data_IF_671504680109
#
_entry.id   IF_671504680109
#
_cell.length_a   1.000
_cell.length_b   1.000
_cell.length_c   1.000
_cell.angle_alpha   90.00
_cell.angle_beta   90.00
_cell.angle_gamma   90.00
#
_symmetry.space_group_name_H-M   'P 1'
#
loop_
_entity.id
_entity.type
_entity.pdbx_description
1 polymer ?
#
# COMPACT_ATOMS: atom_id res chain seq x y z
N UNK A 1 -16.85 18.58 0.43
CA UNK A 1 -17.91 17.25 -0.45
C UNK A 1 -18.29 16.49 0.58
N UNK A 2 -19.88 16.20 0.92
CA UNK A 2 -20.04 15.44 1.95
C UNK A 2 -21.02 14.18 1.18
N UNK A 3 -20.73 12.81 1.10
CA UNK A 3 -21.27 11.99 0.26
C UNK A 3 -23.12 11.60 0.64
N UNK A 4 -23.00 11.79 1.69
CA UNK A 4 -24.54 11.39 2.74
C UNK A 4 -25.46 12.27 1.86
N UNK A 5 -25.12 13.74 1.45
CA UNK A 5 -25.95 14.34 1.01
C UNK A 5 -25.89 14.58 -0.44
N UNK A 6 -25.53 14.06 -1.31
CA UNK A 6 -25.44 13.75 -2.66
C UNK A 6 -26.85 13.04 -2.90
N UNK A 7 -27.53 13.52 -3.88
CA UNK A 7 -28.32 12.48 -4.28
C UNK A 7 -27.57 10.68 -5.44
N UNK A 8 -28.25 9.77 -4.43
CA UNK A 8 -28.43 8.74 -4.60
C UNK A 8 -29.06 8.09 -5.36
N UNK A 9 -28.64 7.28 -6.53
CA UNK A 9 -29.76 5.84 -7.39
C UNK A 9 -30.05 4.76 -6.34
N UNK A 10 -30.46 3.77 -6.94
CA UNK A 10 -30.18 1.81 -6.62
C UNK A 10 -28.69 1.38 -6.99
N UNK A 11 -28.05 0.47 -6.50
CA UNK A 11 -27.13 0.06 -6.40
C UNK A 11 -27.58 -0.70 -8.12
N UNK A 12 -28.81 -1.55 -8.40
CA UNK A 12 -29.03 -1.77 -9.53
C UNK A 12 -29.26 -1.31 -10.37
N UNK A 13 -29.24 -0.15 -10.70
CA UNK A 13 -29.23 0.85 -11.63
C UNK A 13 -27.93 1.11 -12.44
N UNK A 14 -26.81 0.54 -11.61
CA UNK A 14 -25.18 0.90 -12.00
C UNK A 14 -24.97 -0.39 -12.83
N UNK A 15 -25.40 -1.56 -12.66
CA UNK A 15 -25.01 -3.04 -13.38
C UNK A 15 -24.71 -2.18 -14.58
N UNK A 16 -23.54 -3.03 -15.43
CA UNK A 16 -23.27 -2.70 -16.58
C UNK A 16 -23.09 -4.09 -17.13
N UNK A 17 -22.74 -3.93 -18.44
CA UNK A 17 -22.61 -5.00 -19.57
C UNK A 17 -20.68 -5.44 -19.46
N UNK A 18 -20.77 -6.75 -20.31
CA UNK A 18 -19.09 -6.53 -20.82
C UNK A 18 -18.08 -5.59 -20.87
N UNK A 19 -18.69 -5.15 -22.11
CA UNK A 19 -18.48 -4.00 -23.18
C UNK A 19 -17.85 -2.74 -22.02
N UNK A 20 -18.33 -2.80 -20.95
CA UNK A 20 -18.66 -1.36 -20.31
C UNK A 20 -17.58 -1.62 -19.29
N UNK A 21 -17.40 -3.14 -18.43
CA UNK A 21 -16.38 -3.26 -17.53
C UNK A 21 -15.29 -3.03 -18.20
N UNK A 22 -15.31 -3.51 -19.34
CA UNK A 22 -13.73 -3.63 -20.26
C UNK A 22 -12.81 -2.34 -20.56
N UNK A 23 -11.97 -1.45 -19.68
CA UNK A 23 -11.71 -0.29 -20.16
C UNK A 23 -10.54 -0.04 -21.50
N UNK A 24 -10.46 0.56 -22.32
CA UNK A 24 -9.39 0.74 -22.58
C UNK A 24 -8.18 1.10 -21.74
N UNK A 25 -7.23 0.38 -22.38
CA UNK A 25 -5.53 0.44 -21.36
C UNK A 25 -5.13 1.54 -21.68
N UNK A 26 -4.27 2.23 -20.86
CA UNK A 26 -3.35 3.40 -20.90
C UNK A 26 -1.94 3.39 -22.01
N UNK A 27 -1.59 4.05 -22.30
CA UNK A 27 -0.33 3.72 -22.76
C UNK A 27 1.43 4.28 -22.07
N UNK A 28 1.57 3.04 -21.98
CA UNK A 28 2.83 3.00 -20.70
C UNK A 28 4.09 4.14 -20.81
N UNK A 29 3.82 4.51 -22.11
CA UNK A 29 4.67 5.63 -22.60
C UNK A 29 4.67 6.62 -22.42
N UNK A 30 3.41 7.01 -22.15
CA UNK A 30 2.77 8.34 -22.08
C UNK A 30 2.04 8.74 -20.97
N UNK A 31 1.40 7.87 -20.02
CA UNK A 31 0.59 7.78 -19.11
C UNK A 31 1.38 8.78 -17.90
N UNK A 32 0.87 8.98 -17.05
CA UNK A 32 1.45 9.55 -15.75
C UNK A 32 1.63 8.63 -15.10
N UNK A 33 3.11 8.63 -14.42
CA UNK A 33 3.02 7.49 -13.08
C UNK A 33 1.96 7.86 -12.15
N UNK A 34 1.84 9.30 -11.50
CA UNK A 34 0.81 9.18 -10.45
C UNK A 34 -0.65 8.53 -11.15
N UNK A 35 -1.02 8.27 -12.27
CA UNK A 35 -2.30 7.98 -12.83
C UNK A 35 -1.83 6.36 -12.68
N UNK A 36 -0.70 5.39 -12.93
CA UNK A 36 -0.71 4.07 -12.76
C UNK A 36 -1.09 3.59 -10.67
N UNK A 37 0.07 5.15 -10.26
CA UNK A 37 -0.43 4.42 -8.63
C UNK A 37 -1.27 4.83 -8.48
N UNK A 38 -2.38 5.00 -8.64
CA UNK A 38 -4.03 5.68 -8.49
C UNK A 38 -4.64 4.60 -8.96
N UNK A 39 -4.27 3.71 -10.12
CA UNK A 39 -5.21 2.76 -10.64
C UNK A 39 -4.69 1.68 -9.84
N UNK A 40 -3.94 1.23 -9.43
CA UNK A 40 -2.62 0.59 -8.29
C UNK A 40 -3.91 0.38 -6.49
N UNK A 41 -3.75 1.70 -6.16
CA UNK A 41 -4.49 2.06 -5.12
C UNK A 41 -6.35 2.10 -5.47
N UNK A 42 -6.79 2.54 -6.03
CA UNK A 42 -8.20 1.89 -6.63
C UNK A 42 -8.50 0.63 -6.53
N UNK A 43 -6.86 -0.03 -7.32
CA UNK A 43 -7.97 -2.31 -7.20
C UNK A 43 -7.46 -2.14 -5.59
N UNK A 44 -6.97 -1.72 -5.16
CA UNK A 44 -6.31 -1.97 -3.72
C UNK A 44 -7.60 -1.72 -2.81
N UNK A 45 -8.20 -0.61 -2.51
CA UNK A 45 -9.29 -0.65 -2.33
C UNK A 45 -10.74 -1.22 -2.14
N UNK A 46 -10.98 -1.78 -3.90
CA UNK A 46 -11.67 -2.44 -4.46
C UNK A 46 -11.65 -3.99 -4.15
N UNK A 47 -10.79 -4.32 -4.39
CA UNK A 47 -10.08 -5.85 -3.42
C UNK A 47 -10.37 -6.10 -2.10
N UNK A 48 -9.92 -5.02 -1.43
CA UNK A 48 -10.47 -5.49 -0.08
C UNK A 48 -11.47 -5.25 0.57
N UNK A 49 -12.77 -4.06 -0.08
CA UNK A 49 -13.60 -3.86 0.31
C UNK A 49 -14.77 -5.32 -0.54
N UNK A 50 -14.06 -5.77 -1.29
CA UNK A 50 -14.78 -7.03 -1.82
C UNK A 50 -14.35 -8.50 -1.12
N UNK A 51 -13.50 -8.46 -0.27
CA UNK A 51 -13.03 -9.44 0.60
C UNK A 51 -13.84 -9.81 1.71
N UNK A 52 -13.42 -7.64 2.31
CA UNK A 52 -14.65 -7.57 3.49
C UNK A 52 -15.97 -8.04 4.09
N UNK A 53 -16.22 -7.64 2.35
CA UNK A 53 -17.74 -8.60 2.35
C UNK A 53 -18.47 -9.67 2.21
N UNK A 54 -17.19 -10.07 1.35
CA UNK A 54 -17.32 -11.74 1.74
C UNK A 54 -17.08 -12.75 2.92
N UNK A 55 -16.07 -11.95 3.82
CA UNK A 55 -16.04 -12.14 5.34
C UNK A 55 -17.20 -11.65 6.14
N UNK A 56 -17.75 -10.86 5.70
CA UNK A 56 -19.25 -10.05 6.59
C UNK A 56 -20.13 -11.13 6.14
N UNK A 57 -20.38 -11.75 5.15
CA UNK A 57 -21.29 -12.87 4.44
C UNK A 57 -21.44 -13.99 5.12
N UNK A 58 -20.09 -14.30 5.03
CA UNK A 58 -19.54 -15.26 5.81
C UNK A 58 -19.87 -15.79 7.15
N UNK A 59 -19.60 -14.57 8.12
CA UNK A 59 -19.90 -14.38 9.54
C UNK A 59 -21.37 -13.94 9.73
N UNK A 60 -22.60 -13.98 8.73
CA UNK A 60 -23.61 -13.53 9.20
C UNK A 60 -24.28 -14.58 8.99
N UNK A 61 -25.57 -14.44 9.99
CA UNK A 61 -26.52 -15.32 9.63
C UNK A 61 -28.31 -14.94 9.21
N UNK A 62 -28.03 -13.54 8.85
CA UNK A 62 -29.21 -12.92 7.88
C UNK A 62 -28.80 -13.34 6.69
N UNK A 63 -30.20 -13.85 5.92
CA UNK A 63 -30.04 -14.17 4.65
C UNK A 63 -30.40 -12.89 3.63
N UNK A 64 -31.45 -12.00 4.61
CA UNK A 64 -31.21 -11.28 3.75
C UNK A 64 -30.94 -10.31 3.76
N UNK A 65 -29.29 -9.61 4.66
CA UNK A 65 -28.61 -8.97 4.82
C UNK A 65 -27.39 -9.08 3.78
N UNK A 66 -27.21 -10.63 3.78
CA UNK A 66 -26.87 -11.19 2.62
C UNK A 66 -26.82 -11.59 1.22
N UNK A 67 -27.92 -10.97 1.24
CA UNK A 67 -28.37 -10.59 -0.53
C UNK A 67 -28.23 -9.12 -0.49
N UNK A 68 -28.13 -8.29 0.11
CA UNK A 68 -27.94 -6.94 0.24
C UNK A 68 -26.63 -6.63 0.21
N UNK A 69 -25.54 -7.75 0.82
CA UNK A 69 -24.69 -7.47 0.80
C UNK A 69 -23.53 -8.28 -0.98
N UNK A 70 -24.54 -9.39 -1.04
CA UNK A 70 -24.40 -10.02 -2.89
C UNK A 70 -24.37 -8.47 -4.16
N UNK A 71 -25.56 -8.00 -3.78
CA UNK A 71 -25.39 -6.88 -4.57
C UNK A 71 -24.51 -5.76 -4.75
N UNK A 72 -24.37 -5.20 -3.55
CA UNK A 72 -23.60 -4.00 -3.55
C UNK A 72 -22.02 -4.50 -3.82
N UNK A 73 -21.37 -5.74 -3.38
CA UNK A 73 -20.31 -6.78 -3.91
C UNK A 73 -20.30 -7.09 -5.40
N UNK A 74 -21.60 -7.21 -5.93
CA UNK A 74 -21.43 -7.44 -7.69
C UNK A 74 -21.07 -5.91 -8.35
N UNK A 75 -21.09 -4.93 -7.73
CA UNK A 75 -20.92 -3.37 -8.50
C UNK A 75 -19.40 -3.14 -7.88
N UNK A 76 -18.81 -3.57 -6.85
CA UNK A 76 -17.52 -3.77 -6.28
C UNK A 76 -16.71 -4.39 -7.78
N UNK A 77 -17.34 -5.64 -7.72
CA UNK A 77 -16.65 -6.64 -8.33
C UNK A 77 -16.43 -5.76 -9.86
N UNK A 78 -17.24 -5.54 -10.12
CA UNK A 78 -17.30 -4.64 -11.87
C UNK A 78 -16.36 -3.22 -11.88
N UNK A 79 -16.37 -2.70 -10.86
CA UNK A 79 -15.22 -1.83 -10.79
C UNK A 79 -13.89 -1.97 -10.36
N UNK A 80 -13.59 -3.31 -9.77
CA UNK A 80 -12.00 -3.42 -9.51
C UNK A 80 -12.11 -4.47 -11.34
N UNK A 81 -13.20 -4.82 -11.93
CA UNK A 81 -12.39 -5.64 -13.27
C UNK A 81 -12.35 -4.05 -14.58
N UNK A 82 -13.28 -3.12 -14.23
CA UNK A 82 -13.05 -2.09 -14.75
C UNK A 82 -11.59 -1.65 -14.81
N UNK A 83 -11.14 -1.03 -13.59
CA UNK A 83 -9.87 -0.93 -12.88
C UNK A 83 -8.63 -1.63 -13.76
N UNK A 84 -8.67 -2.71 -13.22
CA UNK A 84 -8.06 -3.80 -13.23
C UNK A 84 -7.38 -3.83 -14.90
N UNK A 85 -8.44 -3.85 -15.51
CA UNK A 85 -8.40 -3.62 -17.22
C UNK A 85 -7.32 -2.59 -17.74
N UNK A 86 -7.50 -1.08 -16.90
CA UNK A 86 -6.29 -0.16 -17.61
C UNK A 86 -4.96 -0.32 -17.67
N UNK A 87 -4.50 -1.18 -16.42
CA UNK A 87 -3.20 -1.77 -17.30
C UNK A 87 -3.19 -2.62 -18.41
N UNK A 88 -1.96 -2.06 -18.81
CA UNK A 88 -1.87 -2.77 -20.72
C UNK A 88 -0.93 -4.16 -20.89
N UNK A 89 -0.63 -4.82 -21.70
CA UNK A 89 -0.89 -6.34 -21.55
C UNK A 89 0.94 -6.23 -21.77
N UNK A 90 1.31 -5.07 -22.65
CA UNK A 90 3.05 -5.09 -22.86
C UNK A 90 3.66 -4.25 -21.68
N UNK A 91 3.15 -4.14 -20.55
CA UNK A 91 4.25 -3.62 -19.39
C UNK A 91 4.24 -4.96 -18.74
N UNK A 92 5.83 -4.97 -18.64
CA UNK A 92 6.65 -6.14 -17.87
C UNK A 92 6.19 -6.52 -16.71
N UNK A 93 6.36 -7.50 -15.97
CA UNK A 93 5.78 -7.79 -14.01
C UNK A 93 6.66 -6.79 -13.50
N UNK A 94 8.34 -6.17 -13.76
CA UNK A 94 9.19 -5.54 -12.93
C UNK A 94 8.50 -3.89 -13.44
N UNK A 95 8.14 -3.54 -14.41
CA UNK A 95 7.96 -2.37 -14.77
C UNK A 95 6.32 -2.13 -13.45
N UNK A 96 6.02 -3.29 -13.94
CA UNK A 96 4.48 -2.96 -12.96
C UNK A 96 4.90 -3.13 -11.34
N UNK A 97 6.01 -3.66 -10.75
CA UNK A 97 6.24 -4.20 -9.69
C UNK A 97 6.93 -2.28 -9.38
N UNK A 98 7.85 -1.89 -10.36
CA UNK A 98 8.21 -0.28 -10.03
C UNK A 98 7.32 0.55 -9.73
N UNK A 99 5.85 0.44 -10.46
CA UNK A 99 4.44 1.03 -10.01
C UNK A 99 4.08 1.40 -8.90
N UNK A 100 4.01 -0.81 -8.54
CA UNK A 100 3.38 -0.79 -6.53
C UNK A 100 4.32 -0.13 -5.75
N UNK A 101 5.93 -0.31 -6.17
CA UNK A 101 6.73 0.38 -5.20
C UNK A 101 6.65 1.97 -5.04
N UNK A 102 6.85 2.33 -5.76
CA UNK A 102 6.44 4.23 -6.23
C UNK A 102 5.09 4.38 -5.10
N UNK A 103 3.98 3.33 -5.24
CA UNK A 103 2.36 3.34 -4.78
C UNK A 103 3.06 3.91 -3.05
N UNK A 104 3.48 2.45 -2.48
CA UNK A 104 3.89 2.26 -1.69
C UNK A 104 4.62 3.63 -0.80
N UNK A 105 6.00 3.97 -1.20
CA UNK A 105 6.48 4.58 -1.06
C UNK A 105 5.86 6.30 -0.70
N UNK A 106 5.37 6.59 -1.76
CA UNK A 106 4.82 7.81 -1.93
C UNK A 106 3.06 7.99 -1.17
N UNK A 107 2.49 7.06 -1.17
CA UNK A 107 1.59 6.79 -0.86
C UNK A 107 1.51 6.90 1.08
N UNK A 108 2.64 6.06 1.69
CA UNK A 108 2.84 5.98 2.64
C UNK A 108 3.59 7.35 3.58
N UNK A 109 4.20 7.98 2.73
CA UNK A 109 5.06 9.39 3.05
C UNK A 109 3.86 10.08 3.00
N UNK A 110 2.83 10.52 2.10
CA UNK A 110 1.55 11.32 2.08
C UNK A 110 0.61 11.21 3.20
N UNK A 111 0.36 9.83 3.58
CA UNK A 111 -0.48 9.46 4.72
C UNK A 111 0.63 10.11 6.13
N UNK A 112 1.55 10.26 6.02
CA UNK A 112 2.56 10.41 7.24
C UNK A 112 2.61 11.62 7.46
N UNK A 113 2.72 12.69 6.42
CA UNK A 113 2.35 14.11 6.98
C UNK A 113 1.38 14.63 7.00
N UNK A 114 0.68 14.28 6.73
CA UNK A 114 -1.24 14.48 7.16
C UNK A 114 -1.78 13.88 8.49
N UNK A 115 -0.98 12.95 8.85
CA UNK A 115 -2.03 11.83 10.37
C UNK A 115 -1.78 12.46 11.27
N UNK A 116 -2.67 12.80 11.80
CA UNK A 116 -2.37 13.27 13.49
C UNK A 116 -2.12 12.79 14.43
N UNK A 117 -2.48 11.17 14.31
CA UNK A 117 -2.28 10.34 15.58
C UNK A 117 -0.83 10.18 14.99
N UNK A 118 -0.14 10.59 16.19
CA UNK A 118 1.26 10.22 16.23
C UNK A 118 1.98 8.67 16.54
N UNK A 119 0.74 7.85 16.81
CA UNK A 119 1.42 6.50 16.86
C UNK A 119 1.03 6.13 15.47
N UNK A 120 -0.31 5.61 15.00
CA UNK A 120 0.00 5.81 13.44
C UNK A 120 0.69 6.58 12.58
N UNK A 121 1.16 7.84 12.57
CA UNK A 121 2.41 8.19 12.13
C UNK A 121 3.92 7.76 11.76
N UNK A 122 3.97 7.43 13.41
CA UNK A 122 5.36 6.58 13.50
C UNK A 122 4.92 5.10 12.87
N UNK A 123 4.04 4.34 12.47
CA UNK A 123 3.83 3.00 11.95
C UNK A 123 4.08 3.19 10.51
N UNK A 124 3.74 4.27 9.75
CA UNK A 124 4.10 5.06 8.48
C UNK A 124 5.19 5.15 8.18
N UNK A 125 6.08 5.89 8.92
CA UNK A 125 7.07 6.13 8.78
C UNK A 125 8.24 5.06 9.00
N UNK A 126 8.01 4.16 10.10
CA UNK A 126 8.82 3.04 9.89
C UNK A 126 8.74 2.03 9.07
N UNK A 127 8.04 1.92 8.36
CA UNK A 127 7.41 1.08 6.92
C UNK A 127 7.98 1.39 5.69
N UNK A 128 7.84 2.95 5.30
CA UNK A 128 8.04 3.70 4.40
C UNK A 128 9.83 3.65 4.18
N UNK A 129 10.22 3.38 5.03
CA UNK A 129 12.17 3.25 4.62
C UNK A 129 12.52 1.83 3.87
N UNK A 130 11.43 0.88 4.04
CA UNK A 130 11.30 -0.32 3.66
C UNK A 130 11.21 -0.62 2.19
N UNK A 131 9.77 -0.10 2.30
CA UNK A 131 9.04 0.11 0.71
C UNK A 131 10.15 0.77 -0.64
N UNK A 132 10.56 2.06 0.42
CA UNK A 132 11.90 2.53 -0.38
C UNK A 132 13.49 1.89 -0.78
N UNK A 133 13.67 0.73 -0.04
CA UNK A 133 15.11 -0.37 -0.05
C UNK A 133 14.05 -1.04 -1.36
N UNK A 134 13.01 -1.74 -1.20
CA UNK A 134 12.46 -2.55 -2.19
C UNK A 134 12.34 -2.12 -3.91
N UNK A 135 11.87 -0.83 -3.63
CA UNK A 135 12.06 -0.15 -4.97
C UNK A 135 13.79 -0.10 -5.78
N UNK A 136 14.71 0.65 -4.65
CA UNK A 136 16.13 0.30 -5.26
C UNK A 136 16.19 -1.39 -5.62
N UNK A 137 15.94 -2.24 -4.92
CA UNK A 137 15.95 -3.69 -5.14
C UNK A 137 15.54 -3.82 -6.69
N UNK A 138 14.48 -4.13 -6.63
CA UNK A 138 13.24 -4.25 -8.09
C UNK A 138 14.29 -3.22 -8.86
N UNK A 139 14.55 -2.08 -9.13
CA UNK A 139 15.27 -1.07 -9.84
C UNK A 139 16.59 -1.33 -10.57
N UNK A 140 17.71 -2.49 -9.66
CA UNK A 140 18.34 -2.70 -10.01
C UNK A 140 18.66 -4.00 -10.93
N UNK A 141 17.37 -5.22 -10.41
CA UNK A 141 16.76 -5.94 -11.19
C UNK A 141 16.22 -6.21 -12.30
N UNK A 142 15.28 -4.75 -12.64
CA UNK A 142 14.78 -4.09 -13.80
C UNK A 142 15.99 -3.63 -14.64
N UNK A 143 16.94 -3.14 -14.68
CA UNK A 143 17.75 -2.62 -15.11
C UNK A 143 18.69 -4.10 -15.66
N UNK A 144 19.33 -5.10 -14.90
CA UNK A 144 19.77 -5.91 -15.04
C UNK A 144 19.49 -6.73 -15.65
N UNK A 145 17.80 -7.17 -15.88
CA UNK A 145 17.36 -7.98 -16.58
C UNK A 145 16.40 -7.29 -17.75
N UNK A 146 16.11 -6.10 -17.99
CA UNK A 146 15.45 -5.36 -19.52
C UNK A 146 16.35 -4.48 -19.84
N UNK A 147 17.25 -3.52 -18.81
CA UNK A 147 17.85 -2.45 -19.62
C UNK A 147 17.02 -1.40 -19.13
N UNK A 148 15.82 -1.46 -18.65
CA UNK A 148 15.21 -0.42 -18.34
C UNK A 148 15.21 0.71 -17.48
N UNK A 149 15.11 1.67 -17.53
CA UNK A 149 15.23 3.03 -16.33
C UNK A 149 14.33 3.15 -15.79
N UNK A 150 14.22 3.12 -14.57
CA UNK A 150 13.37 2.51 -13.16
C UNK A 150 13.17 4.70 -12.97
N UNK A 151 13.76 5.40 -13.27
CA UNK A 151 13.78 6.84 -13.11
C UNK A 151 12.97 7.44 -13.98
N UNK A 152 13.27 6.86 -15.08
CA UNK A 152 11.76 6.97 -15.72
C UNK A 152 10.31 6.86 -15.89
N UNK A 153 9.70 5.46 -15.13
CA UNK A 153 8.97 4.81 -14.85
C UNK A 153 8.22 5.94 -13.59
N UNK A 154 8.94 6.15 -12.74
CA UNK A 154 8.83 7.06 -11.59
C UNK A 154 8.74 8.39 -11.88
N UNK A 155 8.77 9.23 -12.86
CA UNK A 155 8.91 10.42 -13.20
C UNK A 155 10.01 10.75 -12.75
N UNK A 156 10.81 10.52 -12.27
CA UNK A 156 12.16 11.29 -11.95
C UNK A 156 11.15 11.70 -10.33
N UNK A 157 10.27 11.94 -9.83
CA UNK A 157 9.99 12.12 -8.30
C UNK A 157 10.12 11.51 -7.47
N UNK A 158 10.00 10.22 -7.58
CA UNK A 158 10.98 9.29 -6.18
C UNK A 158 12.00 9.00 -6.82
N UNK A 159 13.21 9.20 -5.65
CA UNK A 159 14.35 8.71 -5.54
C UNK A 159 14.42 6.97 -5.40
N UNK A 160 15.56 6.62 -5.66
CA UNK A 160 15.75 5.30 -6.20
C UNK A 160 17.12 4.85 -5.52
N UNK A 161 17.24 4.28 -4.23
CA UNK A 161 18.69 4.76 -3.51
C UNK A 161 18.30 3.39 -2.29
N UNK A 162 19.96 3.08 -1.38
CA UNK A 162 19.51 2.30 -0.54
C UNK A 162 18.30 2.93 0.73
N UNK A 163 17.61 2.68 1.36
CA UNK A 163 16.56 2.62 2.35
C UNK A 163 16.94 2.06 3.42
N UNK A 164 16.21 1.47 4.59
CA UNK A 164 16.47 0.74 5.55
C UNK A 164 16.53 -0.59 4.42
N UNK A 165 17.47 -1.09 4.86
CA UNK A 165 18.33 -2.66 3.97
C UNK A 165 17.35 -3.74 4.21
N UNK A 166 16.84 -4.37 2.74
CA UNK A 166 15.40 -5.70 2.97
C UNK A 166 16.06 -6.48 3.54
N UNK A 167 17.48 -6.66 4.48
CA UNK A 167 17.95 -7.82 5.17
C UNK A 167 17.59 -7.54 6.48
N UNK A 168 17.04 -6.52 7.10
CA UNK A 168 17.44 -5.55 8.01
C UNK A 168 15.80 -5.88 8.45
N UNK A 169 14.57 -6.38 7.92
CA UNK A 169 13.53 -5.81 8.12
C UNK A 169 12.78 -7.00 8.51
N UNK A 170 13.35 -8.07 8.62
CA UNK A 170 12.62 -9.50 8.84
C UNK A 170 12.44 -9.22 10.64
N UNK A 171 11.10 -9.19 11.11
CA UNK A 171 11.37 -9.72 12.42
C UNK A 171 10.15 -10.66 13.10
N UNK A 172 10.24 -10.72 14.07
CA UNK A 172 9.61 -12.00 14.47
C UNK A 172 7.88 -11.12 14.11
N UNK A 173 6.81 -12.16 13.95
CA UNK A 173 5.61 -11.97 13.29
C UNK A 173 4.66 -11.19 14.96
N UNK A 174 4.95 -11.82 16.35
CA UNK A 174 3.90 -11.20 17.22
C UNK A 174 4.70 -9.72 17.02
N UNK A 175 6.06 -9.59 16.75
CA UNK A 175 6.39 -8.17 17.19
C UNK A 175 5.96 -6.84 16.05
N UNK A 176 4.92 -7.50 15.66
CA UNK A 176 4.42 -6.56 13.66
C UNK A 176 2.83 -6.03 14.18
N UNK A 177 2.60 -6.73 15.31
CA UNK A 177 0.94 -5.97 15.73
C UNK A 177 1.11 -4.68 16.41
N UNK A 178 0.70 -4.19 15.91
CA UNK A 178 0.86 -2.67 17.18
C UNK A 178 -0.84 -2.49 17.86
N UNK A 179 -1.01 -1.61 18.82
CA UNK A 179 -2.00 -1.41 19.58
C UNK A 179 -2.99 -0.67 18.59
N UNK A 180 -4.17 -0.91 18.12
CA UNK A 180 -5.44 -0.69 17.78
C UNK A 180 -5.98 1.24 17.86
N UNK A 181 -6.37 1.52 17.31
CA UNK A 181 -6.71 2.78 17.16
C UNK A 181 -8.33 3.10 17.76
N UNK A 182 -8.38 3.26 18.45
CA UNK A 182 -10.17 3.91 19.09
C UNK A 182 -10.77 4.24 17.66
N UNK A 183 -11.94 3.79 17.14
CA UNK A 183 -12.28 4.63 16.01
C UNK A 183 -13.65 5.50 16.73
N UNK A 184 -13.58 5.39 18.12
CA UNK A 184 -15.27 6.62 18.32
C UNK A 184 -14.38 7.76 18.43
N UNK A 185 -13.11 8.03 18.93
CA UNK A 185 -12.60 9.18 19.09
C UNK A 185 -10.95 9.71 18.12
N UNK A 186 -11.30 8.86 17.34
CA UNK A 186 -10.06 9.31 16.11
C UNK A 186 -10.71 10.28 14.92
N UNK A 187 -9.56 11.14 14.68
CA UNK A 187 -9.70 12.05 13.75
C UNK A 187 -10.45 10.84 12.62
N UNK A 188 -11.06 11.28 11.70
CA UNK A 188 -12.02 10.66 10.35
C UNK A 188 -10.73 10.61 9.31
N UNK A 189 -9.73 11.40 9.32
CA UNK A 189 -8.53 11.20 8.46
C UNK A 189 -7.84 9.95 8.66
N UNK A 190 -7.81 10.03 10.23
CA UNK A 190 -6.63 8.79 10.50
C UNK A 190 -7.64 7.52 10.36
N UNK A 191 -8.66 7.35 10.50
CA UNK A 191 -9.41 6.13 10.41
C UNK A 191 -9.62 6.22 8.20
N UNK A 192 -9.15 6.75 7.33
CA UNK A 192 -8.99 6.85 6.42
C UNK A 192 -7.79 6.24 5.99
N UNK A 193 -7.04 6.86 6.72
CA UNK A 193 -5.68 6.59 6.60
C UNK A 193 -5.11 5.34 6.69
N UNK A 194 -5.14 4.85 7.89
CA UNK A 194 -5.38 3.14 8.20
C UNK A 194 -6.10 2.40 6.94
N UNK A 195 -7.25 2.94 6.44
CA UNK A 195 -7.58 1.62 6.03
C UNK A 195 -7.21 1.72 4.81
N UNK A 196 -6.84 2.82 3.57
CA UNK A 196 -6.14 3.37 2.70
C UNK A 196 -5.18 2.27 2.66
N UNK A 197 -3.98 2.55 3.55
CA UNK A 197 -2.53 1.99 3.47
C UNK A 197 -2.73 0.65 3.71
N UNK A 198 -3.55 0.21 4.75
CA UNK A 198 -4.01 -1.54 4.68
C UNK A 198 -4.31 -2.00 3.68
N UNK A 199 -5.32 -1.33 2.29
CA UNK A 199 -5.87 -1.91 1.40
C UNK A 199 -4.94 -1.56 0.00
N UNK A 200 -3.70 -1.01 0.31
CA UNK A 200 -2.97 -0.72 -0.73
C UNK A 200 -1.77 -1.49 -0.21
N UNK A 201 -1.11 -2.10 0.67
CA UNK A 201 -0.36 -3.26 1.23
C UNK A 201 -0.92 -4.33 0.93
N UNK A 202 -2.29 -4.82 1.12
CA UNK A 202 -3.09 -6.08 0.98
C UNK A 202 -2.60 -6.24 -0.26
N UNK A 203 -3.07 -5.07 -1.24
CA UNK A 203 -2.71 -5.32 -2.94
C UNK A 203 -1.21 -5.29 -3.07
N UNK A 204 -0.56 -4.72 -2.95
CA UNK A 204 1.04 -4.97 -3.34
C UNK A 204 1.29 -6.80 -2.71
N UNK A 205 1.24 -7.06 -1.44
CA UNK A 205 1.39 -8.37 -1.25
C UNK A 205 0.63 -9.61 -2.03
N UNK A 206 -0.48 -9.60 -2.47
CA UNK A 206 -1.37 -10.17 -3.46
C UNK A 206 -0.92 -10.07 -4.95
N UNK A 207 -0.50 -9.14 -5.15
CA UNK A 207 0.47 -9.12 -6.41
C UNK A 207 1.56 -10.04 -6.44
N UNK A 208 2.38 -9.82 -5.09
CA UNK A 208 3.58 -10.40 -5.33
C UNK A 208 3.24 -11.90 -5.08
N UNK A 209 2.47 -12.41 -4.06
CA UNK A 209 2.49 -13.68 -4.07
C UNK A 209 1.70 -14.36 -5.34
N UNK A 210 1.06 -14.15 -6.18
CA UNK A 210 0.58 -14.44 -7.30
C UNK A 210 1.84 -14.19 -8.61
N UNK A 211 2.54 -13.53 -8.86
CA UNK A 211 3.35 -13.60 -10.07
C UNK A 211 4.74 -14.30 -9.52
N UNK A 212 5.17 -14.32 -8.31
CA UNK A 212 6.36 -14.54 -7.78
C UNK A 212 6.60 -15.86 -8.76
N UNK A 213 5.51 -17.04 -8.72
CA UNK A 213 5.62 -18.44 -9.29
C UNK A 213 5.80 -18.10 -10.59
N UNK A 214 5.59 -17.28 -11.14
CA UNK A 214 5.20 -16.55 -13.01
C UNK A 214 6.59 -15.98 -13.53
N UNK A 215 7.76 -15.57 -12.65
CA UNK A 215 8.85 -15.05 -13.28
C UNK A 215 9.79 -15.58 -13.24
N UNK A 216 10.06 -14.98 -14.78
CA UNK A 216 11.08 -15.81 -15.45
C UNK A 216 12.87 -16.39 -14.80
N UNK A 217 13.11 -15.07 -14.07
CA UNK A 217 14.69 -15.58 -13.21
C UNK A 217 14.72 -16.59 -11.92
N UNK A 218 15.29 -17.40 -11.79
CA UNK A 218 15.79 -17.77 -10.51
C UNK A 218 15.80 -16.10 -9.31
N UNK A 219 16.57 -15.89 -9.84
CA UNK A 219 16.89 -14.30 -8.46
C UNK A 219 16.09 -13.27 -8.64
N UNK A 220 14.81 -13.37 -9.58
CA UNK A 220 13.85 -12.65 -9.22
C UNK A 220 12.80 -13.16 -8.99
N UNK A 221 12.58 -14.56 -8.86
CA UNK A 221 11.61 -15.24 -7.89
C UNK A 221 12.02 -15.22 -6.75
N UNK A 222 13.46 -15.47 -6.37
CA UNK A 222 14.08 -15.19 -4.48
C UNK A 222 14.13 -14.24 -3.98
N UNK A 223 13.63 -12.70 -5.37
CA UNK A 223 13.82 -11.09 -4.54
C UNK A 223 12.09 -11.30 -3.80
N UNK A 224 11.62 -11.49 -4.85
CA UNK A 224 9.80 -12.08 -4.77
C UNK A 224 9.08 -12.31 -3.58
N UNK A 225 10.16 -13.59 -3.51
CA UNK A 225 9.95 -14.62 -2.19
C UNK A 225 10.35 -13.68 -1.02
N UNK A 226 11.45 -12.97 -0.78
CA UNK A 226 12.22 -12.52 0.06
C UNK A 226 11.21 -11.26 1.08
N UNK A 227 10.48 -10.25 -0.31
CA UNK A 227 10.50 -8.89 -0.23
C UNK A 227 8.97 -9.38 -0.04
N UNK A 228 8.08 -10.38 -0.78
CA UNK A 228 7.26 -11.10 -0.45
C UNK A 228 6.31 -11.64 1.19
N UNK A 229 7.59 -11.57 1.81
CA UNK A 229 7.04 -11.96 3.04
C UNK A 229 7.23 -10.97 3.92
N UNK A 230 7.81 -9.73 3.83
CA UNK A 230 7.75 -8.46 4.13
C UNK A 230 6.53 -7.63 4.01
N UNK A 231 6.24 -8.09 2.75
CA UNK A 231 4.67 -7.23 2.31
C UNK A 231 3.42 -7.99 3.81
N UNK A 232 3.76 -9.08 3.64
CA UNK A 232 2.54 -9.67 4.70
C UNK A 232 3.08 -9.32 6.28
N UNK A 233 4.16 -8.94 6.55
CA UNK A 233 4.76 -8.06 8.12
C UNK A 233 4.10 -6.74 7.94
N UNK A 234 3.77 -6.20 7.09
CA UNK A 234 3.21 -4.40 6.85
C UNK A 234 2.01 -4.65 6.91
N UNK A 235 1.58 -5.85 5.64
CA UNK A 235 -0.49 -5.89 6.40
C UNK A 235 -0.44 -6.42 7.42
N UNK A 236 0.17 -7.11 7.81
CA UNK A 236 0.20 -7.54 9.39
C UNK A 236 0.25 -6.19 10.48
N UNK A 237 1.06 -5.45 10.26
CA UNK A 237 1.52 -4.48 10.72
C UNK A 237 0.49 -3.20 10.91
N UNK A 238 -0.03 -2.38 9.38
CA UNK A 238 -1.15 -1.97 9.22
C UNK A 238 -2.33 -1.84 9.79
N UNK A 239 -2.65 -3.24 9.00
CA UNK A 239 -4.10 -3.90 9.51
C UNK A 239 -4.06 -4.07 11.15
N UNK A 240 -3.30 -4.17 11.48
CA UNK A 240 -3.38 -4.19 13.21
C UNK A 240 -3.88 -2.85 14.25
N UNK A 241 -3.96 -1.78 13.18
CA UNK A 241 -4.36 -0.51 13.91
C UNK A 241 -5.57 -0.06 13.53
N UNK A 242 -6.72 -1.25 12.77
CA UNK A 242 -7.69 -1.40 12.67
C UNK A 242 -8.28 -1.31 13.91
N UNK A 243 -9.78 -0.71 14.34
CA UNK A 243 -10.81 -1.05 15.77
C UNK A 243 -10.97 -2.44 15.61
N UNK A 244 -11.02 -3.16 16.48
CA UNK A 244 -11.83 -4.32 16.80
C UNK A 244 -12.91 -4.48 17.15
N UNK A 245 -13.15 -3.24 17.83
CA UNK A 245 -14.54 -2.99 18.18
C UNK A 245 -15.72 -2.48 17.65
N UNK A 246 -15.17 -1.85 16.66
CA UNK A 246 -16.67 -2.20 15.22
C UNK A 246 -17.36 -3.06 14.98
N UNK A 247 -18.71 -2.78 15.11
CA UNK A 247 -19.53 -3.84 14.33
C UNK A 247 -19.71 -4.10 12.62
N UNK A 248 -19.59 -5.20 12.23
CA UNK A 248 -19.70 -5.62 10.82
C UNK A 248 -20.50 -4.04 9.81
N UNK A 249 -21.39 -3.49 10.48
CA UNK A 249 -22.26 -2.43 9.53
C UNK A 249 -21.23 -1.16 9.66
N UNK A 250 -20.57 -0.95 10.94
CA UNK A 250 -20.40 -0.02 11.12
C UNK A 250 -18.48 -0.03 10.24
N UNK A 251 -18.34 -1.12 9.85
CA UNK A 251 -17.08 -1.10 8.74
C UNK A 251 -17.66 -1.06 7.69
N UNK A 252 -18.54 -1.64 7.29
CA UNK A 252 -19.23 -1.88 5.80
C UNK A 252 -19.26 -0.08 5.58
N UNK A 253 -19.98 0.19 6.37
CA UNK A 253 -19.87 1.77 5.83
C UNK A 253 -18.65 2.73 6.11
N UNK A 254 -17.54 2.05 6.73
CA UNK A 254 -16.28 3.29 6.50
C UNK A 254 -15.70 2.55 5.45
N UNK A 255 -15.67 1.19 5.18
CA UNK A 255 -15.34 1.32 3.66
C UNK A 255 -15.64 1.73 2.08
N UNK A 256 -17.02 1.64 2.45
CA UNK A 256 -18.10 2.55 1.01
C UNK A 256 -17.63 4.02 1.20
N UNK A 257 -17.56 4.36 2.45
CA UNK A 257 -17.41 5.79 2.83
C UNK A 257 -15.40 5.99 2.42
N UNK A 258 -14.60 5.04 2.07
CA UNK A 258 -13.38 5.66 1.88
C UNK A 258 -12.67 5.01 0.45
N UNK A 259 -13.92 4.41 -0.03
CA UNK A 259 -13.75 3.81 -1.61
C UNK A 259 -14.62 5.40 -2.15
N UNK A 260 -15.99 6.00 -1.51
CA UNK A 260 -16.32 7.18 -2.33
C UNK A 260 -15.13 8.45 -1.52
N UNK A 261 -14.37 8.40 -0.90
CA UNK A 261 -13.43 9.76 -0.54
C UNK A 261 -12.52 8.94 -1.75
N UNK A 262 -11.76 8.16 -1.69
CA UNK A 262 -10.62 7.82 -2.71
C UNK A 262 -11.18 8.08 -4.29
N UNK A 263 -12.54 7.86 -4.80
CA UNK A 263 -12.83 7.97 -6.36
C UNK A 263 -12.64 9.36 -6.57
N UNK A 264 -12.93 10.28 -5.13
CA UNK A 264 -13.43 11.86 -5.28
C UNK A 264 -11.94 12.18 -5.19
N UNK A 265 -10.95 11.82 -4.39
CA UNK A 265 -9.65 12.36 -4.52
C UNK A 265 -9.10 11.58 -5.84
N UNK A 266 -9.26 10.83 -6.75
CA UNK A 266 -8.02 10.57 -7.62
C UNK A 266 -9.16 11.30 -8.49
N UNK A 267 -10.25 11.48 -9.12
CA UNK A 267 -11.22 12.68 -9.85
C UNK A 267 -10.47 14.20 -9.64
N UNK A 268 -10.14 14.27 -8.55
CA UNK A 268 -9.74 16.08 -8.83
C UNK A 268 -8.02 16.16 -8.87
N UNK A 269 -7.34 15.13 -8.64
CA UNK A 269 -5.77 14.95 -8.83
C UNK A 269 -5.45 14.39 -10.31
N UNK A 270 -6.62 13.65 -10.91
CA UNK A 270 -6.22 12.86 -12.33
C UNK A 270 -6.08 14.11 -13.53
N UNK A 271 -5.04 13.55 -14.44
CA UNK A 271 -4.68 14.29 -15.19
C UNK A 271 -5.47 13.77 -16.84
N UNK A 272 -5.23 12.47 -16.92
CA UNK A 272 -5.70 11.85 -18.08
C UNK A 272 -7.21 12.05 -17.97
N UNK A 273 -7.75 12.50 -18.90
CA UNK A 273 -9.17 12.93 -19.23
C UNK A 273 -10.21 11.74 -19.17
N UNK A 274 -9.27 10.27 -19.66
CA UNK A 274 -10.15 9.35 -19.83
C UNK A 274 -10.47 9.04 -18.77
N UNK A 275 -9.22 8.50 -18.05
CA UNK A 275 -9.34 7.96 -16.90
C UNK A 275 -10.22 8.91 -15.46
N UNK A 276 -10.16 9.64 -15.29
CA UNK A 276 -10.77 10.87 -14.92
C UNK A 276 -12.33 10.69 -15.11
N UNK A 277 -12.67 10.89 -16.61
CA UNK A 277 -14.10 10.14 -16.24
C UNK A 277 -14.48 8.77 -15.86
N UNK A 278 -13.62 7.62 -15.27
CA UNK A 278 -13.80 6.59 -14.61
C UNK A 278 -14.07 6.64 -13.80
N UNK A 279 -12.84 7.91 -12.76
CA UNK A 279 -13.02 7.97 -11.52
C UNK A 279 -14.34 8.06 -11.21
N UNK A 280 -15.03 9.64 -11.63
CA UNK A 280 -16.44 10.35 -11.45
C UNK A 280 -17.50 9.49 -11.59
N UNK A 281 -17.20 8.56 -12.63
CA UNK A 281 -18.60 7.10 -12.69
C UNK A 281 -18.52 6.22 -11.18
N UNK A 282 -17.26 6.01 -11.04
CA UNK A 282 -16.89 5.24 -9.87
C UNK A 282 -17.73 5.32 -8.58
N UNK A 283 -17.48 6.95 -8.76
CA UNK A 283 -17.49 7.90 -7.66
C UNK A 283 -19.16 7.80 -6.91
N UNK A 284 -19.55 7.95 -8.04
CA UNK A 284 -21.38 7.82 -8.15
C UNK A 284 -21.84 6.75 -7.85
N UNK A 285 -21.19 5.49 -8.41
CA UNK A 285 -21.88 4.37 -7.70
C UNK A 285 -21.47 3.93 -6.58
N UNK A 286 -20.51 4.78 -5.66
CA UNK A 286 -19.71 4.76 -4.29
C UNK A 286 -20.78 5.24 -3.47
N UNK A 287 -21.37 6.69 -3.81
CA UNK A 287 -22.51 7.29 -3.36
C UNK A 287 -23.99 6.40 -2.79
N UNK A 288 -24.20 5.74 -4.12
CA UNK A 288 -24.93 4.61 -4.21
C UNK A 288 -24.74 3.67 -2.82
N UNK A 289 -23.78 3.34 -3.14
CA UNK A 289 -23.26 2.32 -2.02
C UNK A 289 -23.34 3.03 -0.25
N UNK A 290 -22.96 3.91 -0.04
CA UNK A 290 -22.84 4.87 0.94
C UNK A 290 -24.21 4.73 1.65
N UNK A 291 -25.31 4.88 0.09
CA UNK A 291 -26.94 5.56 1.23
C UNK A 291 -27.34 4.41 1.30
N UNK A 292 -26.74 3.16 0.61
CA UNK A 292 -27.42 1.65 0.51
C UNK A 292 -26.81 1.16 1.90
N UNK A 293 -25.52 1.54 2.83
CA UNK A 293 -25.75 0.99 3.78
C UNK A 293 -25.37 1.68 5.20
N UNK A 294 -26.02 3.06 5.05
CA UNK A 294 -26.83 3.67 6.02
C UNK A 294 -28.45 3.09 6.03
N UNK A 295 -28.98 2.82 5.19
CA UNK A 295 -29.73 2.05 5.54
C UNK A 295 -29.97 0.98 5.90
N UNK A 296 -29.05 0.20 5.82
CA UNK A 296 -28.85 -1.21 6.79
C UNK A 296 -28.45 -1.09 7.94
N UNK A 297 -27.36 -0.09 7.92
CA UNK A 297 -26.92 -0.19 9.35
C UNK A 297 -28.58 0.22 9.93
N UNK A 298 -29.11 0.96 9.61
CA UNK A 298 -30.23 2.05 10.45
C UNK A 298 -31.39 0.68 10.76
N UNK A 299 -31.30 -0.17 9.65
CA UNK A 299 -32.24 -1.38 10.14
C UNK A 299 -31.97 -2.59 10.47
N UNK A 300 -30.65 -2.99 10.99
CA UNK A 300 -29.99 -3.88 11.31
C UNK A 300 -29.18 -3.70 13.12
N UNK A 301 -29.13 -2.44 13.12
CA UNK A 301 -28.41 -1.80 14.21
C UNK A 301 -29.13 -0.84 15.00
N UNK A 302 -29.89 -0.27 13.99
CA UNK A 302 -30.84 0.81 14.59
C UNK A 302 -30.02 2.32 15.21
N UNK A 303 -28.67 2.26 14.29
CA UNK A 303 -27.78 3.67 14.04
C UNK A 303 -28.00 4.26 13.13
N UNK A 304 -27.93 5.28 13.16
CA UNK A 304 -27.88 6.46 11.82
C UNK A 304 -26.39 6.90 11.89
N UNK A 305 -25.88 6.82 10.65
CA UNK A 305 -24.81 7.03 10.58
C UNK A 305 -23.72 7.85 10.81
N UNK A 306 -24.08 8.80 11.29
CA UNK A 306 -23.32 10.00 12.22
C UNK A 306 -23.22 9.70 12.96
N UNK A 307 -23.54 8.21 13.77
CA UNK A 307 -23.31 7.53 15.13
C UNK A 307 -21.47 6.98 14.83
N UNK A 308 -21.12 6.91 13.50
CA UNK A 308 -20.06 6.42 13.10
C UNK A 308 -19.24 7.24 12.88
N UNK A 309 -19.69 8.14 11.67
CA UNK A 309 -19.00 9.28 10.76
C UNK A 309 -19.67 10.46 11.49
N UNK A 310 -19.69 11.30 12.41
CA UNK A 310 -19.56 12.07 12.75
C UNK A 310 -19.94 13.35 12.30
N UNK A 311 -19.18 13.75 11.30
CA UNK A 311 -19.05 14.63 10.21
C UNK A 311 -18.70 14.01 8.93
N UNK A 312 -20.08 13.96 8.27
CA UNK A 312 -19.59 13.12 6.96
C UNK A 312 -19.15 14.10 5.48
N UNK A 313 -18.64 15.28 5.93
CA UNK A 313 -17.72 15.89 5.05
C UNK A 313 -16.25 15.33 4.76
N UNK A 314 -15.83 14.81 3.55
CA UNK A 314 -14.72 14.66 3.11
C UNK A 314 -13.71 15.58 4.02
N UNK A 315 -12.53 14.93 4.40
CA UNK A 315 -11.27 15.91 5.46
C UNK A 315 -10.83 16.08 3.99
N UNK A 316 -9.41 16.60 3.96
CA UNK A 316 -8.47 16.77 3.20
C UNK A 316 -8.54 16.00 1.94
N UNK A 317 -8.10 16.10 0.91
CA UNK A 317 -8.22 14.97 -0.12
C UNK A 317 -6.86 14.50 -0.31
N UNK A 318 -6.78 13.06 -0.72
CA UNK A 318 -5.67 12.56 -1.13
C UNK A 318 -4.93 12.91 -2.39
N UNK A 319 -3.90 13.27 -2.05
CA UNK A 319 -3.02 13.79 -3.76
C UNK A 319 -1.38 12.95 -3.62
N UNK A 320 -1.56 12.19 -4.72
CA UNK A 320 -0.15 11.52 -4.72
C UNK A 320 0.85 12.43 -5.54
N UNK A 321 2.23 12.67 -5.05
CA UNK A 321 3.22 13.90 -5.52
C UNK A 321 4.87 13.82 -4.99
N UNK A 322 5.37 14.27 -5.39
CA UNK A 322 6.53 14.06 -4.75
C UNK A 322 7.12 14.30 -3.25
N UNK A 323 7.73 13.22 -2.88
CA UNK A 323 8.11 13.21 -1.33
C UNK A 323 10.15 13.16 -0.98
N UNK A 324 10.31 13.54 -2.08
CA UNK A 324 12.23 13.16 -1.54
C UNK A 324 12.39 13.93 -0.31
N UNK A 325 12.15 15.33 0.16
CA UNK A 325 12.38 16.20 1.07
C UNK A 325 12.31 14.86 2.55
N UNK A 326 10.59 14.79 2.33
CA UNK A 326 10.35 13.97 3.45
C UNK A 326 11.09 12.27 3.95
N UNK A 327 11.18 11.91 2.58
CA UNK A 327 11.49 10.30 2.36
C UNK A 327 12.93 10.36 2.99
N UNK A 328 13.76 11.37 2.91
CA UNK A 328 15.63 11.42 3.24
C UNK A 328 15.40 12.22 4.85
N UNK A 329 14.48 12.73 5.45
CA UNK A 329 14.62 13.33 6.49
C UNK A 329 14.09 12.11 7.85
N UNK A 330 13.41 11.08 6.89
CA UNK A 330 12.71 9.87 7.70
C UNK A 330 14.07 8.73 7.74
N UNK A 331 14.49 8.80 6.97
CA UNK A 331 15.19 7.81 6.50
C UNK A 331 16.95 8.26 7.34
N UNK A 332 17.28 9.61 7.72
CA UNK A 332 18.48 10.31 8.22
C UNK A 332 18.29 10.10 9.68
N UNK A 333 17.03 10.25 10.29
CA UNK A 333 16.46 10.20 11.92
C UNK A 333 16.20 8.54 12.33
N UNK A 334 15.78 7.51 11.30
CA UNK A 334 15.26 6.40 11.75
C UNK A 334 15.85 5.11 11.18
N UNK A 335 16.67 5.62 10.24
CA UNK A 335 17.27 3.54 9.56
C UNK A 335 17.63 2.88 10.48
N UNK A 336 17.92 2.84 11.70
CA UNK A 336 18.44 2.06 12.29
C UNK A 336 17.28 1.47 13.31
N UNK A 337 16.20 1.90 13.38
CA UNK A 337 15.04 1.19 14.09
C UNK A 337 14.58 0.23 13.78
N UNK A 338 13.85 -1.06 14.64
CA UNK A 338 13.17 -1.91 14.36
C UNK A 338 11.86 -1.86 15.30
N UNK A 339 10.98 -3.06 15.61
CA UNK A 339 10.38 -3.20 16.16
C UNK A 339 10.58 -4.22 17.44
N UNK A 340 10.18 -3.68 18.70
CA UNK A 340 9.72 -4.84 19.61
C UNK A 340 8.22 -4.15 20.53
N UNK A 341 7.64 -5.14 20.62
CA UNK A 341 6.10 -4.77 20.63
C UNK A 341 5.60 -3.86 20.07
N UNK A 342 4.82 -3.11 20.49
CA UNK A 342 4.31 -1.94 20.42
C UNK A 342 5.54 -0.55 20.22
N UNK A 343 6.65 -0.88 20.29
CA UNK A 343 7.44 0.35 20.39
C UNK A 343 8.58 0.27 19.10
N UNK A 344 8.79 1.43 18.80
CA UNK A 344 10.05 1.31 17.85
C UNK A 344 11.84 1.37 18.13
N UNK A 345 12.40 1.71 17.61
CA UNK A 345 13.47 1.06 18.68
C UNK A 345 15.08 0.86 17.82
N UNK A 346 16.38 1.95 18.21
CA UNK A 346 16.90 2.10 17.70
C UNK A 346 17.91 0.20 17.93
N UNK A 347 18.30 -0.27 16.96
CA UNK A 347 18.73 -1.83 17.21
C UNK A 347 20.24 -1.78 17.54
N UNK A 348 20.75 -0.60 17.71
CA UNK A 348 21.93 -0.31 19.15
C UNK A 348 21.66 -0.66 20.58
N UNK A 349 20.30 -0.43 20.88
CA UNK A 349 19.70 -0.69 22.19
C UNK A 349 19.62 -2.31 22.16
N UNK A 350 19.46 -2.86 21.52
CA UNK A 350 18.99 -3.90 21.74
C UNK A 350 19.61 -5.28 22.09
N UNK A 351 19.89 -5.56 23.57
CA UNK A 351 20.35 -6.87 23.94
C UNK A 351 20.04 -8.27 22.65
N UNK A 352 22.07 -8.70 22.94
CA UNK A 352 22.03 -9.87 21.65
C UNK A 352 20.86 -11.23 21.80
N UNK A 353 20.66 -11.52 22.69
CA UNK A 353 19.14 -12.44 22.55
C UNK A 353 17.64 -11.95 22.89
N UNK A 354 17.23 -10.66 21.94
CA UNK A 354 16.45 -10.03 21.75
C UNK A 354 15.57 -10.89 20.85
N UNK A 355 14.56 -11.07 20.82
CA UNK A 355 13.69 -11.46 19.68
C UNK A 355 13.68 -10.97 18.14
N UNK A 356 14.39 -9.87 18.05
CA UNK A 356 14.87 -9.31 16.67
C UNK A 356 15.68 -9.87 16.58
N UNK A 357 17.11 -9.98 17.21
CA UNK A 357 18.19 -10.57 16.43
C UNK A 357 18.44 -11.82 16.45
N UNK A 358 17.24 -13.10 17.53
CA UNK A 358 16.94 -14.54 17.62
C UNK A 358 16.19 -14.33 16.15
N UNK A 359 15.32 -13.40 15.39
CA UNK A 359 14.42 -14.15 14.27
C UNK A 359 15.80 -13.31 12.85
N UNK A 360 16.68 -12.40 13.15
CA UNK A 360 17.42 -12.55 11.93
C UNK A 360 18.49 -13.19 11.79
N UNK A 361 18.80 -14.00 12.68
CA UNK A 361 19.99 -15.57 12.81
C UNK A 361 19.04 -16.52 12.27
N UNK A 362 17.99 -16.26 12.34
CA UNK A 362 17.08 -17.57 11.72
C UNK A 362 17.10 -17.47 9.80
N UNK A 363 16.53 -16.25 9.76
CA UNK A 363 16.08 -15.95 8.22
C UNK A 363 17.84 -15.80 7.39
N UNK A 364 18.69 -15.18 8.33
CA UNK A 364 19.62 -14.47 7.50
C UNK A 364 20.60 -15.25 8.42
N UNK A 365 21.12 -16.10 8.44
CA UNK A 365 22.10 -16.42 8.79
C UNK A 365 23.36 -16.52 8.33
N UNK A 366 23.11 -16.79 7.05
CA UNK A 366 24.22 -16.17 5.94
C UNK A 366 23.85 -15.39 5.23
N UNK A 367 24.56 -14.13 5.19
CA UNK A 367 23.93 -12.88 4.67
C UNK A 367 24.37 -13.40 3.02
N UNK A 368 25.53 -13.96 2.44
CA UNK A 368 25.60 -13.99 0.98
C UNK A 368 24.58 -15.00 0.37
N UNK A 369 23.84 -15.30 1.42
CA UNK A 369 22.18 -16.40 1.19
C UNK A 369 20.62 -14.99 0.32
N UNK A 370 21.07 -14.57 1.47
CA UNK A 370 19.70 -13.23 1.55
C UNK A 370 19.28 -12.68 0.02
N UNK A 371 18.15 -13.25 -0.84
CA UNK A 371 17.76 -12.53 -2.31
C UNK A 371 18.02 -11.17 -2.54
N UNK A 372 17.85 -10.25 -1.89
CA UNK A 372 17.68 -8.82 -2.22
C UNK A 372 19.30 -8.70 -2.17
N UNK A 373 19.96 -9.11 -1.34
CA UNK A 373 21.52 -8.73 -1.17
C UNK A 373 22.16 -9.40 -2.54
N UNK A 374 21.71 -10.58 -3.01
CA UNK A 374 22.13 -11.28 -4.27
C UNK A 374 22.17 -10.84 -5.50
N UNK A 375 20.69 -10.04 -5.47
CA UNK A 375 20.40 -8.59 -6.60
C UNK A 375 21.22 -7.71 -6.54
N UNK A 376 22.08 -7.11 -5.77
CA UNK A 376 22.89 -6.12 -5.74
C UNK A 376 23.94 -5.92 -5.41
N UNK A 377 24.46 -7.34 -5.28
CA UNK A 377 25.98 -8.28 -5.36
C UNK A 377 26.39 -8.44 -6.97
N UNK A 378 25.04 -9.02 -7.69
CA UNK A 378 25.27 -9.62 -8.79
C UNK A 378 25.36 -8.49 -10.05
N UNK A 379 24.45 -7.91 -9.61
CA UNK A 379 24.60 -6.35 -10.17
C UNK A 379 25.79 -5.25 -10.47
N UNK A 380 26.20 -4.93 -9.18
CA UNK A 380 28.20 -4.25 -8.78
C UNK A 380 28.71 -5.29 -9.51
N UNK A 381 28.80 -6.40 -9.42
CA UNK A 381 29.80 -7.78 -10.27
C UNK A 381 30.10 -7.58 -11.34
N UNK A 382 28.97 -6.74 -12.22
CA UNK A 382 28.86 -6.91 -13.65
C UNK A 382 28.56 -5.21 -14.29
N UNK A 383 28.55 -4.25 -13.09
CA UNK A 383 28.64 -2.86 -13.86
C UNK A 383 29.61 -2.07 -12.67
N UNK A 384 30.28 -2.40 -12.00
CA UNK A 384 31.33 -2.16 -11.17
C UNK A 384 30.58 -1.22 -10.05
N UNK A 385 29.23 -0.44 -9.70
CA UNK A 385 28.52 0.10 -8.69
C UNK A 385 27.01 -0.52 -9.27
N UNK A 386 26.29 0.06 -8.32
CA UNK A 386 24.85 -0.59 -8.22
C UNK A 386 24.14 0.49 -8.77
N UNK A 387 22.66 0.36 -9.58
CA UNK A 387 22.08 1.50 -10.12
C UNK A 387 21.16 2.21 -8.97
N UNK A 388 21.47 3.68 -9.02
CA UNK A 388 20.32 4.68 -8.71
C UNK A 388 20.50 5.38 -9.30
N UNK A 389 19.30 6.58 -8.46
CA UNK A 389 18.64 7.65 -9.21
C UNK A 389 18.54 8.40 -7.90
N UNK A 390 19.50 9.61 -7.65
CA UNK A 390 19.21 10.35 -6.00
C UNK A 390 19.66 11.84 -6.67
N UNK A 391 18.82 12.33 -5.99
CA UNK A 391 18.63 14.09 -6.41
C UNK A 391 19.99 14.91 -5.78
N UNK A 392 20.35 14.27 -4.44
CA UNK A 392 21.58 13.82 -3.95
C UNK A 392 21.80 12.95 -3.11
N UNK A 393 23.83 12.74 -2.80
CA UNK A 393 23.90 11.94 -1.91
C UNK A 393 23.81 11.64 -0.94
N UNK A 394 23.41 10.15 -0.80
CA UNK A 394 22.31 9.64 0.40
C UNK A 394 22.86 9.81 1.75
N UNK A 395 21.45 10.18 2.37
CA UNK A 395 22.17 11.29 3.54
C UNK A 395 23.10 10.03 4.82
N UNK A 396 22.89 8.92 4.89
CA UNK A 396 23.32 7.36 5.40
C UNK A 396 24.72 7.16 4.85
N UNK A 397 25.56 8.06 5.77
CA UNK A 397 27.31 7.82 5.15
C UNK A 397 27.97 6.19 4.98
N UNK A 398 27.23 5.25 5.50
CA UNK A 398 27.44 3.92 5.36
C UNK A 398 26.48 2.59 4.32
N UNK A 399 25.60 3.98 3.46
CA UNK A 399 24.69 3.94 2.26
C UNK A 399 25.28 4.46 1.20
N UNK A 400 26.49 5.09 1.25
CA UNK A 400 26.94 6.09 -0.03
C UNK A 400 27.68 4.85 -0.83
N UNK A 401 28.46 4.12 -0.21
CA UNK A 401 29.06 3.38 -0.87
C UNK A 401 28.74 2.36 -2.21
N UNK A 402 28.53 2.55 -3.14
CA UNK A 402 28.13 1.78 -4.73
C UNK A 402 28.46 0.74 -5.03
N UNK A 403 29.71 0.23 -4.52
CA UNK A 403 30.52 -0.90 -4.93
C UNK A 403 30.28 -2.06 -3.82
N UNK A 404 29.60 -1.43 -2.70
CA UNK A 404 29.26 -2.86 -1.77
C UNK A 404 28.16 -2.78 -1.36
N UNK A 405 27.11 -3.52 -1.14
CA UNK A 405 25.62 -3.87 -0.31
C UNK A 405 26.12 -3.60 1.02
N UNK A 406 25.06 -2.94 1.71
CA UNK A 406 25.51 -2.73 3.21
C UNK A 406 24.25 -3.33 4.01
N UNK A 407 24.82 -4.20 4.45
CA UNK A 407 24.09 -5.60 5.56
C UNK A 407 23.76 -5.55 6.61
N UNK A 408 24.38 -4.38 7.53
CA UNK A 408 24.59 -4.24 8.75
C UNK A 408 23.63 -2.87 9.09
N UNK A 409 23.30 -1.88 8.25
CA UNK A 409 22.35 -0.91 8.77
C UNK A 409 20.93 -1.76 9.15
N UNK A 410 20.46 -0.81 9.82
CA UNK A 410 18.99 -1.47 10.87
C UNK A 410 19.24 -2.78 11.48
N UNK A 411 20.53 -3.53 11.25
CA UNK A 411 20.35 -4.80 11.87
C UNK A 411 21.29 -5.12 12.85
N UNK A 412 22.64 -4.53 13.06
CA UNK A 412 23.56 -4.68 14.24
C UNK A 412 23.37 -3.91 14.52
N UNK A 413 24.14 -4.10 15.67
CA UNK A 413 24.46 -3.42 16.64
C UNK A 413 25.74 -2.52 15.92
N UNK A 414 25.58 -1.28 15.16
CA UNK A 414 27.38 -1.04 15.12
C UNK A 414 28.05 -0.75 16.37
N UNK A 415 29.43 -1.09 16.55
CA UNK A 415 30.17 -1.04 17.10
C UNK A 415 31.02 0.15 16.91
#
# INVERSE_FOLDING_TARGET
MNPFLEKSSKIQDHFTDWRNIYSKPYNKNEVDPYTKTRIILMNGAEFEANWFSHQFSRNCNNNELRRELALARRLDKQQQMLIGSLRPANESILETTISYEQLAVDLTARLAKREPNEHVKKALDFALLEDFDHLYRYSDLLFMEEGTKAENLVGHYTEIMPGRPTISEHRCPAENIRNFVDFKTADLITKLDISIITAAEQQTMNYYMNIAGFYTSDIGRNLYQEIGLIEEQHVSHYGSLLDPNCTWLENLLMHKYTEAYLYYSCYNSEVDPYIKGLWEQCFVQEVAQVHKTCDLLKKYENKEWQEVIPNGEFPELLTLGENISYVRDILDNTVNNTTIKDDYVDVSKLGPDSSFHEFQNKVNKNVEDVPSHKVIVDFISKNNEDYRFETKENPIVALRDRKSDNTSIGRTSLS
#
